data_IF_265365701838
#
_entry.id   IF_265365701838
#
_cell.length_a   1.000
_cell.length_b   1.000
_cell.length_c   1.000
_cell.angle_alpha   90.00
_cell.angle_beta   90.00
_cell.angle_gamma   90.00
#
_symmetry.space_group_name_H-M   'P 1'
#
loop_
_entity.id
_entity.type
_entity.pdbx_description
1 polymer ?
#
# COMPACT_ATOMS: atom_id res chain seq x y z
N UNK A 1 -11.64 -7.49 -3.79
CA UNK A 1 -11.06 -7.30 -2.57
C UNK A 1 -9.50 -6.45 -2.98
N UNK A 2 -9.10 -6.04 -1.83
CA UNK A 2 -7.44 -5.58 -1.66
C UNK A 2 -6.68 -5.88 -0.62
N UNK A 3 -5.26 -5.99 -1.00
CA UNK A 3 -4.32 -6.09 0.27
C UNK A 3 -3.35 -4.80 0.15
N UNK A 4 -3.60 -3.95 1.32
CA UNK A 4 -1.87 -3.31 1.13
C UNK A 4 -0.48 -3.71 1.42
N UNK A 5 0.47 -3.30 0.65
CA UNK A 5 1.82 -3.78 1.09
C UNK A 5 2.54 -2.36 0.91
N UNK A 6 3.46 -2.38 2.11
CA UNK A 6 4.52 -1.28 1.99
C UNK A 6 5.66 -1.97 2.67
N UNK A 7 6.74 -1.18 2.33
CA UNK A 7 8.34 -1.34 3.15
C UNK A 7 8.11 -0.37 4.03
N UNK A 8 9.63 -1.15 5.40
CA UNK A 8 9.09 -0.88 6.47
C UNK A 8 9.45 0.36 6.59
N UNK A 9 10.04 1.02 5.71
CA UNK A 9 10.06 2.44 5.76
C UNK A 9 8.46 3.22 5.80
N UNK A 10 7.75 2.47 5.26
CA UNK A 10 6.16 3.07 5.15
C UNK A 10 5.91 2.85 6.54
N UNK A 11 6.15 1.23 7.18
CA UNK A 11 5.53 1.40 8.47
C UNK A 11 6.24 2.18 9.80
N UNK A 12 7.48 2.48 9.71
CA UNK A 12 7.73 3.65 10.31
C UNK A 12 7.14 5.02 10.53
N UNK A 13 7.21 5.19 8.94
CA UNK A 13 6.36 6.78 8.86
C UNK A 13 4.91 6.98 9.61
N UNK A 14 4.38 5.45 9.73
CA UNK A 14 3.32 5.00 10.39
C UNK A 14 2.67 5.24 11.49
N UNK A 15 4.18 5.20 12.10
CA UNK A 15 4.44 5.41 13.82
C UNK A 15 4.91 3.93 14.41
N UNK A 16 4.55 3.07 13.14
CA UNK A 16 4.17 1.36 13.76
C UNK A 16 5.81 1.16 13.64
N UNK A 17 6.19 0.21 14.43
CA UNK A 17 7.72 -0.32 14.89
C UNK A 17 7.99 -0.94 13.49
N UNK A 18 9.28 -0.88 12.95
CA UNK A 18 9.39 -1.94 12.10
C UNK A 18 11.12 -2.13 12.31
N UNK A 19 11.44 -3.41 12.48
CA UNK A 19 13.10 -3.84 12.53
C UNK A 19 13.39 -3.65 11.23
N UNK A 20 13.11 -4.26 9.67
CA UNK A 20 13.24 -4.11 8.68
C UNK A 20 13.14 -3.37 7.34
N UNK A 21 13.95 -1.85 7.14
CA UNK A 21 13.81 -1.29 6.57
C UNK A 21 13.29 -1.49 5.17
N UNK A 22 13.90 -2.39 4.44
CA UNK A 22 13.78 -2.80 2.66
C UNK A 22 12.80 -3.97 2.72
N UNK A 23 12.33 -4.28 3.91
CA UNK A 23 11.65 -5.69 3.20
C UNK A 23 9.99 -4.91 2.93
N UNK A 24 9.48 -6.03 2.47
CA UNK A 24 8.18 -5.28 1.87
C UNK A 24 7.09 -6.40 3.12
N UNK A 25 6.30 -6.17 3.41
CA UNK A 25 4.87 -6.30 4.56
C UNK A 25 3.61 -5.99 4.26
N UNK A 26 3.08 -6.73 4.34
CA UNK A 26 1.34 -6.73 4.30
C UNK A 26 0.74 -6.20 5.38
N UNK A 27 -0.52 -5.47 5.01
CA UNK A 27 -1.64 -5.50 6.65
C UNK A 27 -1.98 -6.48 6.90
N UNK A 28 -2.47 -7.04 7.66
CA UNK A 28 -3.41 -8.60 7.58
C UNK A 28 -4.88 -7.71 7.60
N UNK A 29 -5.35 -7.15 6.44
CA UNK A 29 -6.30 -6.65 6.04
C UNK A 29 -6.82 -6.66 4.83
N UNK A 30 -8.12 -7.30 4.92
CA UNK A 30 -8.72 -7.25 3.37
C UNK A 30 -9.33 -5.99 3.08
N UNK A 31 -9.10 -5.30 1.95
CA UNK A 31 -10.87 -3.85 1.94
C UNK A 31 -11.06 -4.14 0.56
N UNK A 32 -12.57 -3.72 0.65
CA UNK A 32 -13.24 -4.25 -0.29
C UNK A 32 -12.79 -3.46 -1.23
N UNK A 33 -13.10 -1.95 -1.48
CA UNK A 33 -12.66 -1.12 -2.63
C UNK A 33 -10.72 -0.77 -2.41
N UNK A 34 -10.36 0.13 -3.23
CA UNK A 34 -9.47 0.96 -2.94
C UNK A 34 -9.50 2.21 -1.57
N UNK A 35 -10.49 2.45 -2.06
CA UNK A 35 -11.10 3.43 -1.19
C UNK A 35 -10.87 3.79 -0.05
N UNK A 36 -11.97 2.02 0.83
CA UNK A 36 -11.80 1.55 1.73
C UNK A 36 -10.51 1.77 2.36
N UNK A 37 -9.38 0.97 2.07
CA UNK A 37 -8.15 1.03 2.13
C UNK A 37 -7.11 2.27 2.39
N UNK A 38 -7.51 3.04 1.50
CA UNK A 38 -6.98 4.88 1.72
C UNK A 38 -7.31 5.51 2.91
N UNK A 39 -8.91 5.55 2.93
CA UNK A 39 -9.62 5.73 4.16
C UNK A 39 -9.20 5.26 5.71
N UNK A 40 -8.65 4.03 5.67
CA UNK A 40 -8.32 3.66 6.28
C UNK A 40 -7.14 3.64 7.26
N UNK A 41 -6.21 4.10 6.08
CA UNK A 41 -4.95 4.25 6.59
C UNK A 41 -4.82 5.89 7.10
N UNK A 42 -5.49 6.62 6.16
CA UNK A 42 -5.68 7.96 6.93
C UNK A 42 -6.22 8.21 7.99
N UNK A 43 -7.42 7.46 8.26
CA UNK A 43 -7.67 7.78 9.55
C UNK A 43 -6.93 7.14 10.99
N UNK A 44 -6.70 5.90 10.47
CA UNK A 44 -6.28 5.16 11.53
C UNK A 44 -4.71 5.48 12.01
N UNK A 45 -3.55 6.27 11.20
CA UNK A 45 -2.53 6.56 11.27
C UNK A 45 -2.56 8.35 11.35
N UNK A 46 -3.70 8.81 11.02
CA UNK A 46 -3.43 10.38 10.94
C UNK A 46 -2.54 10.86 9.88
N UNK A 47 -2.36 10.13 8.84
CA UNK A 47 -1.57 10.78 7.46
C UNK A 47 -2.73 10.92 6.50
N UNK A 48 -1.35 11.95 5.61
CA UNK A 48 -1.98 12.25 4.51
C UNK A 48 -1.47 11.80 3.00
N UNK A 49 -2.30 11.13 2.60
CA UNK A 49 -1.73 10.20 1.13
C UNK A 49 -2.44 10.60 -0.06
N UNK A 50 -1.73 10.28 -1.15
CA UNK A 50 -2.34 10.98 -2.31
C UNK A 50 -1.93 9.66 -3.77
N UNK A 51 -2.87 9.31 -4.28
CA UNK A 51 -2.48 8.36 -5.80
C UNK A 51 -1.22 8.88 -6.59
N UNK A 52 -0.23 8.33 -6.70
CA UNK A 52 1.13 8.67 -6.96
C UNK A 52 0.56 8.43 -8.79
N UNK A 53 0.59 7.27 -8.71
CA UNK A 53 0.45 6.24 -10.66
C UNK A 53 -0.33 5.13 -10.07
N UNK A 54 -0.78 4.65 -11.62
CA UNK A 54 -1.35 3.27 -11.67
C UNK A 54 -0.07 2.45 -12.10
N UNK A 55 -0.28 1.55 -11.68
CA UNK A 55 1.03 0.34 -12.16
C UNK A 55 0.15 -0.83 -13.48
N UNK A 56 0.43 -1.12 -14.31
CA UNK A 56 -0.25 -1.93 -15.05
C UNK A 56 0.51 -3.26 -14.23
N UNK A 57 -0.30 -4.51 -14.51
CA UNK A 57 0.40 -5.71 -14.08
C UNK A 57 0.76 -6.37 -15.82
N UNK A 58 1.67 -6.81 -15.99
CA UNK A 58 1.77 -8.05 -16.96
C UNK A 58 0.70 -7.62 -18.29
N UNK A 59 0.14 -6.96 -18.73
CA UNK A 59 -0.42 -6.99 -19.77
C UNK A 59 -1.98 -7.27 -19.54
N UNK A 60 -2.42 -7.26 -18.13
CA UNK A 60 -3.68 -7.73 -17.85
C UNK A 60 -4.51 -6.51 -16.84
N UNK A 61 -5.66 -6.15 -17.38
CA UNK A 61 -6.47 -4.97 -17.35
C UNK A 61 -6.34 -4.61 -15.74
N UNK A 62 -5.26 -5.90 -14.75
CA UNK A 62 -5.11 -5.21 -13.22
C UNK A 62 -3.81 -4.74 -13.26
N UNK A 63 -4.38 -3.52 -11.96
CA UNK A 63 -3.70 -3.01 -11.44
C UNK A 63 -3.21 -2.84 -9.96
N UNK A 64 -1.91 -1.96 -10.10
CA UNK A 64 -1.90 -1.57 -8.42
C UNK A 64 -1.63 -0.37 -8.59
N UNK A 65 -2.44 0.67 -7.49
CA UNK A 65 -2.25 1.82 -6.84
C UNK A 65 -1.47 2.29 -6.12
N UNK A 66 -0.34 2.85 -6.38
CA UNK A 66 0.87 3.28 -5.90
C UNK A 66 0.30 4.41 -5.62
N UNK A 67 0.03 4.93 -3.65
CA UNK A 67 0.11 5.85 -3.32
C UNK A 67 1.35 6.52 -2.39
N UNK A 68 1.66 7.70 -2.24
CA UNK A 68 2.70 8.10 -1.28
C UNK A 68 2.08 9.32 -0.32
N UNK A 69 3.15 9.59 0.66
CA UNK A 69 3.19 10.46 1.50
C UNK A 69 3.05 11.34 1.27
N UNK A 70 2.10 12.70 1.60
CA UNK A 70 1.79 13.59 1.00
C UNK A 70 3.31 14.75 1.23
N UNK A 71 3.31 14.48 2.57
CA UNK A 71 4.71 15.16 3.59
C UNK A 71 5.96 14.94 3.15
N UNK A 72 6.01 13.76 1.97
CA UNK A 72 7.43 13.12 1.91
C UNK A 72 7.86 12.82 0.35
N UNK A 73 8.58 13.56 0.09
CA UNK A 73 9.70 13.55 -0.94
C UNK A 73 10.38 11.83 -1.32
N UNK A 74 10.37 11.19 -0.25
CA UNK A 74 11.10 9.61 -0.30
C UNK A 74 10.13 8.66 -1.24
N UNK A 75 10.85 8.93 -2.44
CA UNK A 75 10.03 7.53 -3.21
C UNK A 75 10.30 6.14 -3.12
N UNK A 76 11.02 5.86 -1.86
CA UNK A 76 10.83 4.18 -1.22
C UNK A 76 9.89 4.15 -0.30
N UNK A 77 8.81 5.26 0.28
CA UNK A 77 7.88 4.97 0.69
C UNK A 77 6.41 5.13 0.30
N UNK A 78 6.71 4.30 -0.48
CA UNK A 78 5.55 3.78 -1.60
C UNK A 78 4.63 3.14 -0.54
N UNK A 79 3.11 3.17 -0.61
CA UNK A 79 2.08 2.36 -0.38
C UNK A 79 1.36 1.41 -1.58
N UNK A 80 1.55 0.18 -1.72
CA UNK A 80 0.60 -0.29 -3.20
C UNK A 80 -0.54 -0.72 -2.44
N UNK A 81 -1.89 -0.90 -3.31
CA UNK A 81 -2.62 -1.20 -2.85
C UNK A 81 -2.99 -2.15 -4.33
N UNK A 82 -3.21 -3.40 -3.66
CA UNK A 82 -2.80 -4.37 -4.95
C UNK A 82 -4.39 -5.63 -4.94
N UNK A 83 -4.78 -5.73 -5.83
CA UNK A 83 -5.76 -6.30 -5.87
C UNK A 83 -5.35 -8.15 -5.43
N UNK A 84 -6.81 -8.66 -4.94
CA UNK A 84 -6.15 -10.15 -3.54
C UNK A 84 -6.19 -11.06 -4.96
N UNK A 85 -6.81 -10.98 -6.29
CA UNK A 85 -6.74 -11.77 -6.79
C UNK A 85 -5.31 -12.18 -7.47
N UNK A 86 -4.46 -11.38 -7.66
CA UNK A 86 -2.90 -11.29 -7.77
C UNK A 86 -2.08 -12.63 -6.74
N UNK A 87 -2.97 -12.43 -5.53
CA UNK A 87 -2.05 -13.42 -4.81
C UNK A 87 -2.75 -14.81 -4.62
N UNK A 88 -4.07 -14.88 -5.01
CA UNK A 88 -4.97 -16.20 -4.59
C UNK A 88 -4.37 -17.31 -5.48
N UNK A 89 -3.80 -16.65 -7.07
CA UNK A 89 -2.77 -18.20 -7.32
C UNK A 89 -2.36 -19.13 -6.75
N UNK A 90 -1.26 -18.54 -5.89
CA UNK A 90 -0.79 -19.08 -4.64
C UNK A 90 -0.63 -20.57 -4.71
N UNK A 91 -1.83 -20.22 -4.78
CA UNK A 91 -2.62 -21.69 -3.99
C UNK A 91 -1.58 -22.72 -3.33
#
# INVERSE_FOLDING_TARGET
MYIVELTGRCFKALGVGCLLHNETMRMPYLFNTVGDAVDYIKSTYNVSIYLNKVRPINGNNDVVYVYRFSDSDDVSKEINIIPCKLYSREG
#
